data_IF_189133868516
#
_entry.id   IF_189133868516
#
_cell.length_a   1.000
_cell.length_b   1.000
_cell.length_c   1.000
_cell.angle_alpha   90.00
_cell.angle_beta   90.00
_cell.angle_gamma   90.00
#
_symmetry.space_group_name_H-M   'P 1'
#
loop_
_entity.id
_entity.type
_entity.pdbx_description
1 polymer ?
#
# COMPACT_ATOMS: atom_id res chain seq x y z
N UNK A 1 65.89 36.99 14.29
CA UNK A 1 65.10 36.39 15.09
C UNK A 1 63.88 36.83 15.19
N UNK A 2 62.41 36.94 14.26
CA UNK A 2 61.62 37.08 14.58
C UNK A 2 60.77 37.06 15.55
N UNK A 3 60.59 38.20 15.85
CA UNK A 3 59.45 38.36 17.45
C UNK A 3 57.92 38.21 16.70
N UNK A 4 57.19 37.10 16.69
CA UNK A 4 56.10 37.07 15.92
C UNK A 4 55.32 36.95 17.18
N UNK A 5 54.20 38.47 17.48
CA UNK A 5 53.72 38.58 18.44
C UNK A 5 52.57 37.79 19.06
N UNK A 6 52.55 37.27 20.27
CA UNK A 6 51.70 36.10 20.78
C UNK A 6 50.16 36.79 21.26
N UNK A 7 49.97 37.33 20.60
CA UNK A 7 48.70 38.74 20.76
C UNK A 7 48.25 38.96 19.12
N UNK A 8 47.57 38.31 18.80
CA UNK A 8 46.47 38.52 17.12
C UNK A 8 46.52 40.15 17.29
N UNK A 9 45.54 40.52 18.37
CA UNK A 9 45.51 41.90 18.66
C UNK A 9 46.33 43.36 17.91
N UNK A 10 47.53 43.26 18.14
CA UNK A 10 48.59 43.92 18.35
C UNK A 10 48.96 43.89 16.34
N UNK A 11 48.62 43.05 15.61
CA UNK A 11 48.85 43.38 14.34
C UNK A 11 47.73 43.64 13.67
N UNK A 12 46.54 44.25 13.99
CA UNK A 12 45.29 45.11 13.76
C UNK A 12 45.83 46.36 13.36
N UNK A 13 46.57 47.12 14.05
CA UNK A 13 47.64 48.18 13.83
C UNK A 13 48.12 48.49 12.54
N UNK A 14 48.81 47.46 12.55
CA UNK A 14 49.21 47.33 11.43
C UNK A 14 49.23 47.22 10.01
N UNK A 15 47.93 46.06 10.59
CA UNK A 15 46.71 45.70 9.30
C UNK A 15 46.12 47.17 8.79
N UNK A 16 45.18 48.12 10.08
CA UNK A 16 44.58 49.05 9.30
C UNK A 16 46.13 50.78 8.70
N UNK A 17 47.25 50.43 9.14
CA UNK A 17 48.48 51.24 8.52
C UNK A 17 48.22 51.14 6.65
N UNK A 18 48.27 49.42 6.59
CA UNK A 18 48.75 48.88 5.24
C UNK A 18 47.58 49.28 4.56
N UNK A 19 46.22 49.24 5.04
CA UNK A 19 45.26 49.61 4.09
C UNK A 19 45.25 51.33 3.83
N UNK A 20 45.62 51.83 4.79
CA UNK A 20 45.32 53.27 4.76
C UNK A 20 46.63 53.76 3.60
N UNK A 21 47.80 53.39 3.73
CA UNK A 21 49.20 53.20 2.43
C UNK A 21 48.31 52.78 0.83
N UNK A 22 47.48 51.40 0.89
CA UNK A 22 46.95 50.86 -0.33
C UNK A 22 45.69 52.67 -0.78
N UNK A 23 45.39 52.72 0.16
CA UNK A 23 44.36 53.91 -0.27
C UNK A 23 44.41 54.80 -0.55
N UNK A 24 45.80 55.58 0.06
CA UNK A 24 46.56 56.44 -0.71
C UNK A 24 47.23 56.12 -2.16
N UNK A 25 48.10 55.22 -2.44
CA UNK A 25 48.58 54.91 -4.09
C UNK A 25 47.69 54.69 -4.94
N UNK A 26 45.95 54.32 -4.52
CA UNK A 26 44.88 54.11 -5.00
C UNK A 26 44.54 52.50 -5.75
N UNK A 27 45.43 52.02 -5.05
CA UNK A 27 45.34 50.70 -5.52
C UNK A 27 44.24 49.86 -4.19
N UNK A 28 43.61 50.65 -3.48
CA UNK A 28 42.45 49.91 -2.73
C UNK A 28 41.44 49.72 -3.54
N UNK A 29 41.36 48.24 -3.76
CA UNK A 29 40.11 48.47 -4.74
C UNK A 29 38.45 48.32 -3.73
N UNK A 30 38.59 48.67 -2.44
CA UNK A 30 37.50 48.44 -1.48
C UNK A 30 37.95 49.46 -0.28
N UNK A 31 36.93 50.52 -0.24
CA UNK A 31 36.97 51.53 0.90
C UNK A 31 36.46 50.57 2.43
N UNK A 32 37.39 50.96 3.49
CA UNK A 32 37.68 50.23 4.84
C UNK A 32 35.90 50.97 5.29
N UNK A 33 35.44 51.95 4.83
CA UNK A 33 34.57 52.88 5.47
C UNK A 33 32.94 52.53 4.95
N UNK A 34 33.14 51.59 4.00
CA UNK A 34 31.50 51.19 3.44
C UNK A 34 31.21 49.87 4.28
N UNK A 35 30.21 49.97 5.44
CA UNK A 35 29.22 49.03 6.37
C UNK A 35 28.78 48.54 5.34
N UNK A 36 28.42 48.52 3.46
CA UNK A 36 27.81 47.65 3.04
C UNK A 36 28.64 46.87 2.19
N UNK A 37 29.90 46.98 2.27
CA UNK A 37 31.17 46.07 1.50
C UNK A 37 31.28 44.69 2.23
N UNK A 38 30.40 43.51 1.35
CA UNK A 38 30.33 42.04 2.04
C UNK A 38 31.80 41.42 2.35
N UNK A 39 33.22 42.11 1.69
CA UNK A 39 34.48 41.76 2.24
C UNK A 39 34.71 42.55 3.68
N UNK A 40 33.93 43.62 4.01
CA UNK A 40 34.29 43.76 5.35
C UNK A 40 34.97 43.09 6.96
N UNK A 41 36.23 43.70 6.98
CA UNK A 41 36.60 42.78 8.14
C UNK A 41 36.21 42.85 9.29
N UNK A 42 35.54 43.44 9.98
CA UNK A 42 34.10 43.34 11.23
C UNK A 42 33.18 42.87 10.90
N UNK A 43 32.58 42.57 9.93
CA UNK A 43 31.55 41.71 10.15
C UNK A 43 31.34 40.41 10.36
N UNK A 44 32.73 39.65 10.79
CA UNK A 44 32.51 38.55 11.35
C UNK A 44 32.32 38.79 13.31
N UNK A 45 32.95 39.49 13.51
CA UNK A 45 32.93 39.83 14.59
C UNK A 45 32.19 40.42 15.74
N UNK A 46 31.15 41.11 15.15
CA UNK A 46 29.80 41.78 15.46
C UNK A 46 28.58 40.92 15.40
N UNK A 47 28.90 39.62 15.22
CA UNK A 47 27.54 38.90 15.16
C UNK A 47 26.29 39.10 14.24
N UNK A 48 26.42 40.14 13.22
CA UNK A 48 24.78 40.24 11.70
C UNK A 48 25.61 38.85 11.36
N UNK A 49 23.74 38.14 10.68
CA UNK A 49 24.05 36.80 10.49
C UNK A 49 24.28 37.04 8.57
N UNK A 50 24.93 35.94 8.38
CA UNK A 50 25.89 35.51 7.36
C UNK A 50 25.20 35.77 6.02
N UNK A 51 23.66 36.62 5.85
CA UNK A 51 22.99 37.27 4.98
C UNK A 51 22.84 38.39 4.83
N UNK A 52 23.16 39.29 6.10
CA UNK A 52 22.86 41.23 6.01
C UNK A 52 21.59 41.10 6.12
N UNK A 53 21.16 42.29 5.77
CA UNK A 53 19.84 42.81 6.29
C UNK A 53 18.51 42.13 4.91
N UNK A 54 18.87 41.62 4.34
CA UNK A 54 17.56 40.39 3.77
C UNK A 54 17.86 39.25 4.58
N UNK A 55 18.71 38.49 4.60
CA UNK A 55 18.89 37.57 5.75
C UNK A 55 17.90 37.54 6.83
N UNK A 56 18.30 38.99 7.31
CA UNK A 56 17.36 38.61 8.88
C UNK A 56 15.67 38.96 8.31
N UNK A 57 15.87 39.39 7.22
CA UNK A 57 13.86 39.10 7.06
C UNK A 57 13.43 38.31 6.32
N UNK A 58 14.15 37.67 5.49
CA UNK A 58 13.55 36.76 5.02
C UNK A 58 13.61 36.09 5.02
N UNK A 59 14.63 35.02 6.04
CA UNK A 59 14.50 33.65 6.67
C UNK A 59 13.61 33.73 7.51
N UNK A 60 13.35 33.96 8.36
CA UNK A 60 12.16 33.86 9.51
C UNK A 60 10.30 33.77 8.44
N UNK A 61 10.49 34.16 7.54
CA UNK A 61 9.56 34.42 6.55
C UNK A 61 9.46 33.31 5.96
N UNK A 62 10.76 32.88 5.47
CA UNK A 62 10.77 31.36 4.80
C UNK A 62 10.76 30.32 5.69
N UNK A 63 10.90 30.34 6.87
CA UNK A 63 10.89 29.15 8.23
C UNK A 63 9.21 28.93 8.32
N UNK A 64 8.93 30.38 8.53
CA UNK A 64 7.19 30.25 8.47
C UNK A 64 6.69 29.83 8.00
N UNK A 65 6.57 30.25 6.32
CA UNK A 65 5.91 29.55 5.30
C UNK A 65 6.01 27.96 5.01
N UNK A 66 7.54 27.84 5.16
CA UNK A 66 8.04 26.08 5.33
C UNK A 66 6.72 25.60 6.18
N UNK A 67 6.70 26.07 7.62
CA UNK A 67 6.25 25.66 8.54
C UNK A 67 4.09 24.98 8.46
N UNK A 68 4.18 26.46 7.58
CA UNK A 68 2.87 26.54 7.89
C UNK A 68 2.29 25.18 6.54
N UNK A 69 3.23 25.51 5.43
CA UNK A 69 3.24 24.41 4.62
C UNK A 69 3.23 22.63 5.21
N UNK A 70 4.53 22.65 6.10
CA UNK A 70 4.29 21.50 6.97
C UNK A 70 3.37 21.01 7.43
N UNK A 71 2.61 21.81 8.42
CA UNK A 71 1.26 21.95 9.18
C UNK A 71 0.09 21.44 8.32
N UNK A 72 -0.18 22.11 6.95
CA UNK A 72 -1.38 21.93 6.14
C UNK A 72 -1.18 20.22 5.32
N UNK A 73 0.32 20.23 5.35
CA UNK A 73 0.66 18.77 4.85
C UNK A 73 0.27 17.69 5.27
N UNK A 74 0.44 17.59 6.93
CA UNK A 74 -0.14 16.67 8.19
C UNK A 74 -1.48 16.69 8.83
N UNK A 75 -2.15 18.16 8.15
CA UNK A 75 -3.40 17.79 8.53
C UNK A 75 -4.17 17.06 7.18
N UNK A 76 -3.83 17.12 5.70
CA UNK A 76 -4.42 16.55 4.69
C UNK A 76 -3.99 14.96 4.94
N UNK A 77 -2.64 14.38 5.44
CA UNK A 77 -2.78 13.16 6.04
C UNK A 77 -3.81 12.57 6.62
N UNK A 78 -4.48 13.56 7.55
CA UNK A 78 -5.48 12.51 7.97
C UNK A 78 -6.65 12.55 7.22
N UNK A 79 -6.95 13.43 5.86
CA UNK A 79 -8.08 12.79 5.09
C UNK A 79 -7.34 12.21 4.20
N UNK A 80 -6.85 11.36 4.04
CA UNK A 80 -6.24 9.98 4.15
C UNK A 80 -6.46 8.84 4.30
N UNK A 81 -7.40 8.34 3.25
CA UNK A 81 -8.29 7.28 4.36
C UNK A 81 -7.01 5.73 4.02
N UNK A 82 -6.78 5.46 5.23
CA UNK A 82 -5.99 4.31 5.46
C UNK A 82 -7.15 3.57 5.23
N UNK A 83 -6.49 2.48 4.29
CA UNK A 83 -7.15 1.22 3.95
C UNK A 83 -7.29 0.35 5.27
N UNK A 84 -8.79 -0.03 5.72
CA UNK A 84 -9.26 -0.81 6.50
C UNK A 84 -8.32 -1.61 6.92
N UNK A 85 -8.03 -1.79 8.47
CA UNK A 85 -7.23 -2.92 8.33
C UNK A 85 -7.94 -4.26 8.23
N UNK A 86 -7.60 -4.99 7.81
CA UNK A 86 -7.85 -6.61 7.49
C UNK A 86 -8.69 -6.63 8.82
N UNK A 87 -10.16 -6.49 8.56
CA UNK A 87 -11.38 -7.28 9.53
C UNK A 87 -10.31 -8.38 10.36
N UNK A 88 -10.61 -8.44 11.01
CA UNK A 88 -10.10 -9.65 12.11
C UNK A 88 -10.69 -10.43 12.03
N UNK A 89 -9.83 -11.74 11.02
CA UNK A 89 -10.49 -13.09 10.68
C UNK A 89 -10.82 -13.78 12.42
N UNK A 90 -11.86 -14.36 11.98
CA UNK A 90 -12.39 -15.25 13.73
C UNK A 90 -11.67 -16.34 13.66
N UNK A 91 -10.67 -16.78 14.72
CA UNK A 91 -9.90 -18.00 14.79
C UNK A 91 -10.33 -19.03 13.90
N UNK A 92 -9.30 -20.15 12.95
CA UNK A 92 -10.03 -20.84 12.72
C UNK A 92 -9.89 -21.95 13.37
N UNK A 93 -11.25 -23.10 12.92
CA UNK A 93 -11.20 -23.93 13.56
C UNK A 93 -10.56 -25.71 14.35
N UNK A 94 -10.44 -25.91 15.27
CA UNK A 94 -9.58 -27.08 15.10
C UNK A 94 -10.53 -28.45 14.87
N UNK A 95 -10.13 -28.35 13.11
CA UNK A 95 -10.85 -29.22 12.81
C UNK A 95 -10.39 -30.72 12.82
N UNK A 96 -10.77 -32.09 12.91
CA UNK A 96 -10.24 -33.39 13.16
C UNK A 96 -10.29 -33.62 11.64
N UNK A 97 -10.85 -33.22 10.56
CA UNK A 97 -11.11 -33.82 9.16
C UNK A 97 -10.02 -33.02 8.29
N UNK A 98 -9.30 -34.01 7.41
CA UNK A 98 -8.22 -33.62 6.34
C UNK A 98 -8.73 -32.14 5.99
N UNK A 99 -7.37 -31.57 5.75
CA UNK A 99 -7.49 -30.11 5.16
C UNK A 99 -7.79 -30.57 3.24
N UNK A 100 -9.13 -29.67 2.75
CA UNK A 100 -9.54 -29.94 2.04
C UNK A 100 -10.61 -30.67 1.54
N UNK A 101 -11.50 -31.47 2.73
CA UNK A 101 -12.04 -32.26 2.82
C UNK A 101 -13.72 -31.75 3.64
N UNK A 102 -14.95 -32.05 3.52
CA UNK A 102 -15.93 -31.68 4.11
C UNK A 102 -15.84 -31.77 5.82
N UNK A 103 -16.21 -31.32 6.59
CA UNK A 103 -15.72 -30.75 7.97
C UNK A 103 -14.13 -30.55 8.27
N UNK A 104 -13.32 -30.09 7.10
CA UNK A 104 -12.06 -30.06 7.11
C UNK A 104 -11.42 -28.81 6.77
N UNK A 105 -10.35 -27.94 7.15
CA UNK A 105 -10.10 -26.56 6.79
C UNK A 105 -9.94 -26.60 5.38
N UNK A 106 -10.61 -25.27 5.00
CA UNK A 106 -9.64 -24.76 3.42
C UNK A 106 -8.02 -24.75 3.73
N UNK A 107 -7.51 -25.31 2.24
CA UNK A 107 -5.89 -25.01 2.27
C UNK A 107 -5.43 -23.84 2.35
N UNK A 108 -4.28 -24.27 3.09
CA UNK A 108 -2.95 -22.69 2.86
C UNK A 108 -3.06 -22.56 1.94
N UNK A 109 -3.35 -21.81 1.29
CA UNK A 109 -2.75 -21.46 -0.34
C UNK A 109 -2.89 -19.98 -0.60
N UNK A 110 -2.39 -19.39 -1.53
CA UNK A 110 -2.26 -18.28 -1.90
C UNK A 110 -3.09 -17.51 -2.85
N UNK A 111 -4.26 -16.56 -2.87
CA UNK A 111 -5.14 -16.49 -4.04
C UNK A 111 -5.13 -14.46 -4.27
N UNK A 112 -5.30 -14.43 -5.74
CA UNK A 112 -5.22 -13.14 -5.77
C UNK A 112 -6.83 -12.91 -5.92
N UNK A 113 -7.02 -11.78 -5.59
CA UNK A 113 -8.53 -11.23 -5.63
C UNK A 113 -8.47 -9.61 -6.11
N UNK A 114 -8.98 -9.07 -7.09
CA UNK A 114 -8.72 -7.96 -7.90
C UNK A 114 -7.41 -7.61 -7.81
N UNK A 115 -6.73 -8.32 -8.21
CA UNK A 115 -4.79 -8.34 -7.99
C UNK A 115 -4.44 -8.13 -6.65
N UNK A 116 -5.16 -8.44 -5.88
CA UNK A 116 -4.26 -8.15 -4.03
C UNK A 116 -3.97 -9.50 -3.59
N UNK A 117 -3.23 -9.92 -3.01
CA UNK A 117 -2.93 -11.38 -2.34
C UNK A 117 -3.62 -11.06 -1.66
N UNK A 118 -4.24 -12.29 -1.26
CA UNK A 118 -4.76 -12.90 0.26
C UNK A 118 -4.23 -14.31 0.63
N UNK A 119 -4.64 -14.87 1.49
CA UNK A 119 -4.81 -16.39 1.97
C UNK A 119 -6.30 -16.75 1.93
N UNK A 120 -6.32 -17.59 0.86
CA UNK A 120 -7.65 -18.33 0.93
C UNK A 120 -8.44 -18.80 2.03
N UNK A 121 -7.77 -19.29 3.37
CA UNK A 121 -8.13 -19.18 4.49
C UNK A 121 -8.54 -17.83 5.54
N UNK A 122 -8.59 -16.58 4.60
CA UNK A 122 -9.43 -15.42 5.13
C UNK A 122 -10.80 -15.01 4.42
N UNK A 123 -10.78 -16.30 3.45
CA UNK A 123 -11.75 -16.10 2.43
C UNK A 123 -12.97 -16.90 3.26
N UNK A 124 -13.36 -16.26 4.14
CA UNK A 124 -15.03 -16.85 5.19
C UNK A 124 -16.21 -15.49 5.44
N UNK A 125 -17.11 -16.41 5.44
CA UNK A 125 -17.94 -17.07 4.72
C UNK A 125 -17.86 -17.08 3.45
N UNK A 126 -18.11 -18.22 2.60
CA UNK A 126 -18.00 -17.75 0.85
C UNK A 126 -18.67 -19.20 0.52
N UNK A 127 -18.51 -18.73 -0.90
CA UNK A 127 -19.27 -19.85 -1.87
C UNK A 127 -17.99 -19.58 -3.07
N UNK A 128 -17.39 -21.51 -2.93
CA UNK A 128 -16.34 -21.09 -4.07
C UNK A 128 -16.34 -22.01 -5.11
N UNK A 129 -16.49 -21.83 -6.70
CA UNK A 129 -16.51 -22.32 -7.59
C UNK A 129 -15.30 -22.41 -8.24
N UNK A 130 -15.30 -23.77 -8.22
CA UNK A 130 -13.90 -24.31 -8.70
C UNK A 130 -13.76 -25.13 -10.22
N UNK A 131 -13.97 -24.21 -11.44
CA UNK A 131 -14.64 -25.10 -12.46
C UNK A 131 -13.32 -26.27 -12.81
N UNK A 132 -13.99 -27.37 -13.56
CA UNK A 132 -12.51 -27.96 -14.34
C UNK A 132 -11.91 -27.18 -15.46
N UNK A 133 -10.80 -27.23 -15.80
CA UNK A 133 -9.63 -26.51 -16.55
C UNK A 133 -10.47 -27.28 -18.27
N UNK A 134 -10.69 -25.87 -19.33
CA UNK A 134 -10.54 -26.21 -20.68
C UNK A 134 -12.41 -26.87 -20.79
N UNK A 135 -12.90 -27.13 -19.62
CA UNK A 135 -14.78 -27.33 -20.39
C UNK A 135 -15.62 -26.34 -19.43
N UNK A 136 -16.61 -25.48 -20.03
CA UNK A 136 -17.43 -24.54 -20.38
C UNK A 136 -18.33 -24.36 -20.90
N UNK A 137 -19.29 -25.28 -20.83
CA UNK A 137 -20.55 -25.39 -21.70
C UNK A 137 -21.53 -24.96 -21.28
N UNK A 138 -21.79 -25.33 -19.56
CA UNK A 138 -22.65 -24.67 -18.88
C UNK A 138 -22.46 -23.50 -17.70
N UNK A 139 -21.32 -23.18 -18.03
CA UNK A 139 -20.77 -21.90 -16.84
C UNK A 139 -21.74 -21.11 -16.25
N UNK A 140 -21.84 -20.60 -17.39
CA UNK A 140 -22.71 -18.84 -17.29
C UNK A 140 -24.18 -19.51 -16.32
N UNK A 141 -25.41 -20.25 -16.67
CA UNK A 141 -26.05 -20.46 -15.85
C UNK A 141 -25.70 -21.14 -14.70
N UNK A 142 -24.55 -21.49 -14.32
CA UNK A 142 -24.42 -22.45 -12.43
C UNK A 142 -23.57 -21.52 -12.59
N UNK A 143 -23.07 -20.29 -12.76
CA UNK A 143 -22.31 -19.14 -12.23
C UNK A 143 -23.62 -18.09 -11.50
N UNK A 144 -24.48 -18.00 -12.11
CA UNK A 144 -25.36 -17.13 -12.18
C UNK A 144 -26.07 -17.97 -11.32
N UNK A 145 -26.57 -19.17 -10.85
CA UNK A 145 -27.59 -20.09 -10.24
C UNK A 145 -26.56 -19.90 -8.72
N UNK A 146 -25.24 -20.12 -8.72
CA UNK A 146 -24.19 -20.31 -7.30
C UNK A 146 -24.47 -18.83 -6.76
N UNK A 147 -24.22 -17.48 -7.66
CA UNK A 147 -24.54 -16.13 -7.00
C UNK A 147 -25.72 -15.44 -6.53
N UNK A 148 -26.77 -16.25 -7.04
CA UNK A 148 -27.80 -16.13 -6.81
C UNK A 148 -28.01 -16.76 -5.15
N UNK A 149 -27.76 -17.84 -5.18
CA UNK A 149 -27.84 -18.78 -3.81
C UNK A 149 -27.23 -17.81 -2.63
N UNK A 150 -25.55 -17.76 -3.31
CA UNK A 150 -24.47 -16.85 -2.46
C UNK A 150 -25.41 -15.16 -1.79
N UNK A 151 -25.97 -14.93 -2.72
CA UNK A 151 -27.19 -13.14 -2.15
C UNK A 151 -27.45 -13.70 -1.41
N UNK A 152 -28.95 -14.65 -1.36
CA UNK A 152 -29.55 -15.08 -0.72
C UNK A 152 -29.37 -15.76 0.46
N UNK A 153 -28.19 -15.97 0.70
CA UNK A 153 -27.30 -16.81 1.84
C UNK A 153 -26.43 -15.30 2.89
N UNK A 154 -26.55 -14.19 2.09
CA UNK A 154 -25.76 -13.15 2.41
C UNK A 154 -24.42 -13.28 2.40
N UNK A 155 -23.63 -14.38 1.55
CA UNK A 155 -22.21 -14.72 1.42
C UNK A 155 -21.76 -14.44 0.45
N UNK A 156 -20.60 -14.35 -0.12
CA UNK A 156 -20.12 -13.83 -1.36
C UNK A 156 -19.47 -15.32 -2.25
N UNK A 157 -19.57 -14.72 -3.88
CA UNK A 157 -19.24 -15.99 -4.33
C UNK A 157 -18.24 -15.53 -4.94
N UNK A 158 -17.11 -16.56 -4.98
CA UNK A 158 -15.70 -16.82 -5.62
C UNK A 158 -15.53 -17.69 -6.83
N UNK A 159 -14.99 -17.04 -7.73
CA UNK A 159 -14.80 -18.15 -9.37
C UNK A 159 -13.50 -18.50 -9.06
N UNK A 160 -12.74 -19.64 -8.79
CA UNK A 160 -11.41 -19.70 -8.64
C UNK A 160 -10.71 -19.89 -10.22
N UNK A 161 -9.60 -19.26 -10.83
CA UNK A 161 -8.88 -19.29 -12.24
C UNK A 161 -7.60 -20.18 -11.96
N UNK A 162 -7.08 -20.52 -12.80
CA UNK A 162 -5.45 -20.65 -12.27
C UNK A 162 -4.80 -19.51 -12.47
N UNK A 163 -3.76 -18.74 -12.14
CA UNK A 163 -3.15 -18.14 -12.09
C UNK A 163 -2.08 -17.86 -13.85
N UNK A 164 -1.70 -19.30 -13.62
CA UNK A 164 -0.51 -19.14 -14.64
C UNK A 164 -1.33 -19.22 -16.26
N UNK A 165 -2.85 -19.01 -16.27
CA UNK A 165 -3.88 -18.47 -17.74
C UNK A 165 -4.40 -17.68 -17.31
N UNK A 166 -4.82 -17.46 -16.55
CA UNK A 166 -5.85 -16.20 -16.10
C UNK A 166 -7.48 -16.78 -15.88
N UNK A 167 -7.22 -18.24 -15.87
CA UNK A 167 -8.41 -18.77 -16.73
C UNK A 167 -8.51 -19.07 -18.25
N UNK A 168 -9.92 -19.58 -18.70
CA UNK A 168 -10.63 -18.87 -19.78
C UNK A 168 -11.30 -17.85 -20.24
N UNK A 169 -11.11 -17.33 -20.81
CA UNK A 169 -11.57 -15.86 -21.16
C UNK A 169 -13.13 -15.68 -21.22
N UNK A 170 -13.77 -17.17 -21.68
CA UNK A 170 -15.07 -17.17 -21.30
C UNK A 170 -15.71 -17.42 -20.16
N UNK A 171 -14.58 -18.24 -19.07
CA UNK A 171 -15.14 -18.47 -17.82
C UNK A 171 -14.83 -17.17 -16.46
N UNK A 172 -14.20 -16.31 -17.12
CA UNK A 172 -14.05 -14.72 -16.76
C UNK A 172 -14.88 -14.45 -16.96
N UNK A 173 -14.99 -14.37 -18.22
CA UNK A 173 -16.41 -13.27 -18.97
C UNK A 173 -17.88 -13.98 -18.48
N UNK A 174 -17.90 -15.29 -17.82
CA UNK A 174 -19.07 -16.16 -17.21
C UNK A 174 -19.34 -15.79 -15.48
N UNK A 175 -18.01 -15.72 -14.80
CA UNK A 175 -17.87 -15.12 -13.82
C UNK A 175 -18.42 -13.73 -13.47
N UNK A 176 -17.99 -12.73 -14.27
CA UNK A 176 -18.38 -11.63 -14.57
C UNK A 176 -19.62 -11.20 -14.73
N UNK A 177 -20.61 -11.92 -15.93
CA UNK A 177 -21.88 -11.81 -16.26
C UNK A 177 -22.86 -12.15 -15.06
N UNK A 178 -22.28 -13.38 -14.47
CA UNK A 178 -22.69 -13.94 -12.99
C UNK A 178 -23.05 -12.91 -11.73
N UNK A 179 -22.23 -11.66 -11.78
CA UNK A 179 -21.64 -10.85 -10.66
C UNK A 179 -20.53 -11.50 -9.51
N UNK A 180 -20.01 -12.93 -9.72
CA UNK A 180 -19.08 -13.63 -9.39
C UNK A 180 -17.56 -12.83 -9.40
N UNK A 181 -17.16 -12.77 -8.41
CA UNK A 181 -15.32 -12.03 -8.03
C UNK A 181 -14.73 -13.29 -8.17
N UNK A 182 -14.17 -12.46 -9.68
CA UNK A 182 -12.65 -13.55 -10.10
C UNK A 182 -11.78 -13.61 -8.99
N UNK A 183 -11.35 -15.03 -8.42
CA UNK A 183 -10.58 -15.44 -7.61
C UNK A 183 -9.24 -16.03 -8.17
N UNK A 184 -7.64 -15.77 -8.98
CA UNK A 184 -6.69 -16.38 -9.01
C UNK A 184 -6.05 -17.08 -8.19
N UNK A 185 -5.80 -18.25 -8.44
CA UNK A 185 -5.51 -19.58 -7.50
C UNK A 185 -4.34 -20.42 -8.03
N UNK A 186 -3.29 -20.61 -7.57
CA UNK A 186 -2.53 -21.41 -7.92
C UNK A 186 -3.11 -22.70 -8.39
N UNK A 187 -2.04 -23.48 -9.02
CA UNK A 187 -2.47 -24.78 -9.45
C UNK A 187 -2.98 -26.20 -8.50
N UNK A 188 -2.11 -25.73 -7.64
CA UNK A 188 -2.07 -26.55 -5.84
C UNK A 188 -3.45 -26.88 -5.73
N UNK A 189 -4.78 -25.96 -6.29
CA UNK A 189 -5.94 -25.45 -5.31
C UNK A 189 -6.82 -26.89 -6.45
N UNK A 190 -6.72 -26.87 -7.58
CA UNK A 190 -7.19 -27.67 -8.66
C UNK A 190 -6.84 -29.53 -8.39
N UNK A 191 -5.46 -29.91 -8.21
CA UNK A 191 -4.97 -30.66 -7.51
C UNK A 191 -5.78 -31.11 -6.55
N UNK A 192 -5.87 -30.43 -5.12
CA UNK A 192 -6.39 -30.87 -3.83
C UNK A 192 -8.51 -31.11 -3.92
N UNK A 193 -8.79 -30.48 -4.67
CA UNK A 193 -10.28 -30.85 -5.12
C UNK A 193 -10.53 -31.64 -6.31
N UNK A 194 -9.63 -32.00 -7.22
CA UNK A 194 -9.76 -32.62 -8.27
C UNK A 194 -11.68 -32.31 -9.25
N UNK A 195 -11.55 -31.13 -9.69
CA UNK A 195 -12.90 -30.07 -9.80
C UNK A 195 -13.79 -31.14 -11.27
N UNK A 196 -14.54 -32.17 -11.10
CA UNK A 196 -15.25 -32.27 -12.21
C UNK A 196 -16.64 -31.31 -12.75
N UNK A 197 -16.53 -30.87 -13.93
CA UNK A 197 -17.63 -30.06 -14.19
C UNK A 197 -17.26 -28.70 -13.55
N UNK A 198 -18.11 -28.50 -12.91
CA UNK A 198 -18.50 -27.28 -12.09
C UNK A 198 -18.71 -27.48 -10.26
N UNK A 199 -17.31 -27.76 -9.93
CA UNK A 199 -17.37 -27.80 -8.46
C UNK A 199 -17.84 -26.68 -7.85
N UNK A 200 -18.45 -26.61 -6.50
CA UNK A 200 -18.85 -25.56 -5.77
C UNK A 200 -18.63 -26.63 -4.42
N UNK A 201 -17.54 -25.37 -3.37
CA UNK A 201 -17.25 -25.66 -2.08
C UNK A 201 -18.14 -23.98 -1.31
N UNK A 202 -18.56 -24.98 -0.48
CA UNK A 202 -19.03 -24.12 0.69
C UNK A 202 -18.64 -23.82 1.87
N UNK A 203 -18.23 -22.57 2.09
CA UNK A 203 -17.01 -22.00 3.50
C UNK A 203 -17.92 -21.70 4.33
N UNK A 204 -18.21 -22.16 5.69
CA UNK A 204 -18.34 -21.46 6.92
C UNK A 204 -17.82 -20.21 7.30
N UNK A 205 -18.09 -19.64 8.13
CA UNK A 205 -17.32 -18.87 8.91
C UNK A 205 -16.46 -18.78 9.89
N UNK A 206 -16.00 -19.74 10.24
CA UNK A 206 -14.63 -21.01 10.65
C UNK A 206 -14.10 -21.30 10.29
N UNK A 207 -14.49 -21.30 9.20
CA UNK A 207 -13.62 -21.57 7.82
C UNK A 207 -13.11 -23.28 7.67
N UNK A 208 -14.34 -24.04 7.95
CA UNK A 208 -14.67 -25.20 7.86
C UNK A 208 -15.86 -25.68 6.19
N UNK A 209 -15.42 -26.55 5.83
CA UNK A 209 -15.96 -26.74 4.41
C UNK A 209 -17.12 -27.45 4.94
N UNK A 210 -18.25 -26.80 4.64
CA UNK A 210 -19.85 -27.16 5.05
C UNK A 210 -20.23 -28.46 4.05
N UNK A 211 -19.65 -28.40 2.91
CA UNK A 211 -20.22 -29.49 1.84
C UNK A 211 -19.46 -28.90 0.63
N UNK A 212 -18.96 -29.84 -0.42
CA UNK A 212 -18.52 -29.70 -1.36
C UNK A 212 -19.49 -30.72 -2.41
N UNK A 213 -20.03 -30.23 -3.57
CA UNK A 213 -20.36 -30.46 -4.91
C UNK A 213 -19.80 -30.55 -6.01
N UNK A 214 -19.49 -31.79 -6.57
CA UNK A 214 -18.97 -32.05 -7.60
C UNK A 214 -20.13 -32.11 -9.01
N UNK A 215 -19.72 -31.31 -9.98
CA UNK A 215 -20.26 -31.29 -10.99
C UNK A 215 -22.25 -30.67 -10.55
N UNK A 216 -21.95 -29.40 -10.08
CA UNK A 216 -22.82 -28.80 -9.63
C UNK A 216 -24.00 -28.44 -10.66
N UNK A 217 -25.26 -28.33 -10.93
CA UNK A 217 -25.90 -27.84 -11.59
C UNK A 217 -27.42 -26.99 -11.39
N UNK A 218 -27.56 -26.19 -12.17
CA UNK A 218 -28.56 -24.74 -11.87
C UNK A 218 -29.87 -25.27 -11.13
N UNK A 219 -30.31 -26.17 -11.27
CA UNK A 219 -31.61 -26.44 -10.87
C UNK A 219 -32.40 -27.72 -9.61
N UNK A 220 -31.54 -28.03 -9.17
CA UNK A 220 -31.42 -28.94 -8.17
C UNK A 220 -30.43 -29.12 -7.12
N UNK A 221 -29.14 -28.75 -6.94
CA UNK A 221 -28.63 -29.09 -5.73
C UNK A 221 -28.49 -27.80 -4.85
N UNK A 222 -28.57 -26.55 -5.77
CA UNK A 222 -28.69 -25.40 -4.70
C UNK A 222 -29.66 -24.68 -4.38
N UNK A 223 -31.07 -24.79 -4.94
CA UNK A 223 -32.37 -24.71 -4.21
C UNK A 223 -32.12 -25.31 -3.32
N UNK A 224 -32.10 -26.58 -2.78
CA UNK A 224 -32.32 -27.42 -1.50
C UNK A 224 -31.45 -26.84 -0.25
N UNK A 225 -30.53 -25.64 -0.21
CA UNK A 225 -29.72 -25.28 0.46
C UNK A 225 -29.69 -24.18 0.83
N UNK A 226 -29.80 -22.98 -0.16
CA UNK A 226 -30.72 -21.96 0.18
C UNK A 226 -31.82 -21.72 1.83
N UNK A 227 -31.95 -22.58 2.46
CA UNK A 227 -32.70 -22.73 2.99
C UNK A 227 -31.58 -23.13 4.62
N UNK A 228 -31.93 -21.81 5.27
CA UNK A 228 -31.07 -21.52 6.59
C UNK A 228 -31.04 -22.95 7.29
N UNK A 229 -30.07 -23.43 7.56
CA UNK A 229 -30.33 -24.32 8.79
C UNK A 229 -29.77 -23.77 10.04
N UNK A 230 -30.96 -23.83 10.81
CA UNK A 230 -30.95 -23.15 12.33
C UNK A 230 -30.07 -23.49 13.08
#
# INVERSE_FOLDING_TARGET
MSLVPDDASALDADRWRYYEELARSGEATHAPDNPSDPEHPTRWRDGLPWYGFVGSRVMPIAFMTVAVLAMLGSLALAFVQRADPPAQTAPLSLTAAPVGQVGGLLPNAAVAIGGQPRQLRDIRPALVVVPAPGRCGDCESTYAAVSAAGRAAGVRTLVALPLATGGDGAQVAAAEGAGATVMEVDTGLFDIFDPVGTTVIEVGGDGTIAAIWRSATPTTDLALQAQPTR
#
